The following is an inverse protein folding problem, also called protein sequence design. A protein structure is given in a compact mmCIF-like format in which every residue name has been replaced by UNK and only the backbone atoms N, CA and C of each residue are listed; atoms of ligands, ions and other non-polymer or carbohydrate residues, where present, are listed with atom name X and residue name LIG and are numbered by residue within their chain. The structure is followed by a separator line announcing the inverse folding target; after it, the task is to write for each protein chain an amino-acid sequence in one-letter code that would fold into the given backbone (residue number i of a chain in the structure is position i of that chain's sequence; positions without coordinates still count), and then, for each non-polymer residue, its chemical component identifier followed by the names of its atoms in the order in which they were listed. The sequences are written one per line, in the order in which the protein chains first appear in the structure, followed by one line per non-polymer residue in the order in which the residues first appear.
data_IF_355510213448
#
_entry.id   IF_355510213448
#
_cell.length_a   1.000
_cell.length_b   1.000
_cell.length_c   1.000
_cell.angle_alpha   90.00
_cell.angle_beta   90.00
_cell.angle_gamma   90.00
#
_symmetry.space_group_name_H-M   'P 1'
#
loop_
_entity.id
_entity.type
_entity.pdbx_description
1 polymer ?
#
# COMPACT_ATOMS: atom_id res chain seq x y z
N UNK A 1 -10.99 10.53 20.49
CA UNK A 1 -12.06 9.43 20.71
C UNK A 1 -11.18 8.30 20.04
N UNK A 2 -11.91 7.06 20.06
CA UNK A 2 -11.54 6.10 19.59
C UNK A 2 -11.78 5.77 18.29
N UNK A 3 -10.69 5.16 17.01
CA UNK A 3 -10.90 4.98 15.81
C UNK A 3 -11.85 4.16 15.09
N UNK A 4 -12.82 4.78 14.37
CA UNK A 4 -13.89 3.61 13.69
C UNK A 4 -12.88 2.46 12.71
N UNK A 5 -14.03 1.75 12.16
CA UNK A 5 -13.22 0.62 11.59
C UNK A 5 -12.22 1.94 9.96
N UNK A 6 -11.36 1.09 9.28
CA UNK A 6 -10.99 1.59 8.00
C UNK A 6 -11.85 1.74 6.72
N UNK A 7 -12.56 2.57 6.40
CA UNK A 7 -13.06 3.10 5.40
C UNK A 7 -14.60 2.80 5.59
N UNK A 8 -14.89 2.84 6.83
CA UNK A 8 -15.99 2.01 7.81
C UNK A 8 -17.22 0.94 6.80
N UNK A 9 -16.40 0.37 6.60
CA UNK A 9 -16.51 -0.67 5.49
C UNK A 9 -16.71 -1.91 6.58
N UNK A 10 -16.86 -2.14 7.85
CA UNK A 10 -17.67 -3.18 8.40
C UNK A 10 -18.16 -2.73 9.69
N UNK A 11 -19.65 -3.15 10.06
CA UNK A 11 -20.05 -3.16 11.62
C UNK A 11 -19.21 -3.93 12.59
N UNK A 12 -18.56 -3.99 13.52
CA UNK A 12 -17.63 -4.58 14.46
C UNK A 12 -18.05 -4.12 15.97
N UNK A 13 -18.31 -5.16 16.15
CA UNK A 13 -19.07 -5.55 17.80
C UNK A 13 -18.29 -4.42 18.68
N UNK A 14 -18.46 -3.44 19.78
CA UNK A 14 -17.27 -2.84 20.17
C UNK A 14 -16.22 -3.53 20.84
N UNK A 15 -16.24 -5.04 21.72
CA UNK A 15 -15.11 -5.38 21.76
C UNK A 15 -14.06 -5.28 20.56
N UNK A 16 -14.25 -5.54 19.66
CA UNK A 16 -13.42 -5.88 18.34
C UNK A 16 -12.84 -4.53 17.83
N UNK A 17 -13.69 -3.28 17.92
CA UNK A 17 -13.53 -2.54 17.67
C UNK A 17 -12.07 -1.57 18.68
N UNK A 18 -12.46 -2.20 20.08
CA UNK A 18 -11.61 -1.82 21.27
C UNK A 18 -9.88 -3.10 21.01
N UNK A 19 -10.06 -3.61 20.82
CA UNK A 19 -8.99 -4.25 20.12
C UNK A 19 -8.16 -3.73 18.67
N UNK A 20 -9.19 -3.12 18.05
CA UNK A 20 -8.43 -2.40 16.68
C UNK A 20 -7.66 -1.36 17.20
N UNK A 21 -8.50 -0.45 18.11
CA UNK A 21 -7.71 0.77 18.40
C UNK A 21 -6.70 0.18 19.47
N UNK A 22 -6.33 -0.64 20.00
CA UNK A 22 -5.35 -1.20 20.86
C UNK A 22 -4.15 -1.82 20.17
N UNK A 23 -4.14 -2.24 18.44
CA UNK A 23 -3.78 -2.29 17.48
C UNK A 23 -2.78 -0.83 17.24
N UNK A 24 -3.63 0.13 17.27
CA UNK A 24 -3.29 1.31 16.67
C UNK A 24 -2.41 1.78 17.75
N UNK A 25 -2.92 1.86 19.08
CA UNK A 25 -2.21 2.34 20.66
C UNK A 25 -0.81 1.67 20.25
N UNK A 26 -1.09 0.10 20.42
CA UNK A 26 0.36 -0.39 20.37
C UNK A 26 1.66 0.03 19.36
N UNK A 27 1.14 0.10 18.25
CA UNK A 27 1.78 0.52 16.86
C UNK A 27 2.32 2.23 17.10
N UNK A 28 1.53 2.93 17.51
CA UNK A 28 2.34 4.54 18.47
C UNK A 28 3.08 4.57 19.18
N UNK A 29 2.83 3.84 20.40
CA UNK A 29 3.41 3.76 21.60
C UNK A 29 4.55 2.76 21.23
N UNK A 30 4.96 1.99 20.54
CA UNK A 30 6.10 1.79 19.71
C UNK A 30 6.88 2.35 19.30
N UNK A 31 6.46 3.52 18.74
CA UNK A 31 6.71 4.74 18.00
C UNK A 31 7.53 5.86 18.48
N UNK A 32 6.72 5.84 19.49
CA UNK A 32 6.73 7.19 20.54
C UNK A 32 7.94 7.93 21.02
N UNK A 33 8.49 6.80 21.83
CA UNK A 33 10.02 7.02 22.09
C UNK A 33 11.48 7.68 21.69
N UNK A 34 11.29 7.66 20.26
CA UNK A 34 12.12 7.75 19.24
C UNK A 34 11.77 8.78 18.04
N UNK A 35 10.44 8.80 17.79
CA UNK A 35 9.67 9.74 17.09
C UNK A 35 9.09 10.92 17.64
N UNK A 36 8.17 10.68 18.88
CA UNK A 36 7.25 11.40 19.57
C UNK A 36 7.48 13.20 19.08
N UNK A 37 6.44 14.09 18.79
CA UNK A 37 6.78 15.40 18.84
C UNK A 37 5.72 15.90 19.74
N UNK A 38 5.22 17.30 20.13
CA UNK A 38 4.54 18.07 20.29
C UNK A 38 3.65 17.97 18.70
N UNK A 39 3.98 18.06 17.79
CA UNK A 39 3.58 18.25 16.34
C UNK A 39 2.75 16.93 16.05
N UNK A 40 2.71 15.72 16.70
CA UNK A 40 1.94 14.58 16.24
C UNK A 40 1.03 14.33 17.19
N UNK A 41 -0.21 14.15 17.05
CA UNK A 41 -1.21 13.08 18.16
C UNK A 41 -1.78 12.32 17.34
N UNK A 42 -1.94 10.98 18.38
CA UNK A 42 -2.94 10.03 17.82
C UNK A 42 -4.50 10.20 17.78
N UNK A 43 -4.57 10.79 18.77
CA UNK A 43 -5.73 11.27 19.46
C UNK A 43 -6.74 12.18 18.00
N UNK A 44 -7.67 11.30 17.35
CA UNK A 44 -8.47 12.04 16.30
C UNK A 44 -9.56 13.14 17.24
N UNK A 45 -9.81 14.06 16.55
CA UNK A 45 -10.86 15.34 17.01
C UNK A 45 -10.32 16.49 17.96
N UNK A 46 -10.09 17.62 16.95
CA UNK A 46 -10.36 18.71 17.26
C UNK A 46 -11.67 18.89 15.94
N UNK A 47 -12.94 18.88 15.81
CA UNK A 47 -13.71 19.11 14.70
C UNK A 47 -13.82 19.53 14.24
N UNK A 48 -12.76 21.04 14.26
CA UNK A 48 -12.81 22.23 13.72
C UNK A 48 -11.09 22.24 13.14
N UNK A 49 -10.39 20.89 13.55
CA UNK A 49 -9.16 20.20 12.28
C UNK A 49 -10.06 20.43 11.14
N UNK A 50 -8.77 21.00 9.91
CA UNK A 50 -8.89 20.14 9.04
C UNK A 50 -8.16 19.16 7.97
N UNK A 51 -9.30 18.50 7.69
CA UNK A 51 -9.28 16.90 6.51
C UNK A 51 -8.16 17.64 5.59
N UNK A 52 -7.25 16.53 5.47
CA UNK A 52 -6.57 16.16 4.15
C UNK A 52 -6.06 14.98 3.78
N UNK A 53 -6.11 15.13 2.39
CA UNK A 53 -6.21 13.32 2.17
C UNK A 53 -4.52 14.03 1.09
N UNK A 54 -3.36 13.01 2.32
CA UNK A 54 -2.25 13.12 1.77
C UNK A 54 -2.07 12.13 0.38
N UNK A 55 -1.23 12.75 -0.46
CA UNK A 55 -1.72 11.63 -1.77
C UNK A 55 -0.52 10.84 -2.62
N UNK A 56 -0.11 9.70 -3.19
CA UNK A 56 0.39 9.47 -3.70
C UNK A 56 0.53 8.47 -5.07
N UNK A 57 0.62 7.91 -6.07
CA UNK A 57 0.47 7.54 -7.26
C UNK A 57 1.30 5.56 -6.47
N UNK A 58 -0.12 4.88 -6.77
CA UNK A 58 0.32 3.61 -6.42
C UNK A 58 0.69 2.65 -6.92
N UNK A 59 1.99 2.74 -8.03
CA UNK A 59 2.70 2.21 -8.73
C UNK A 59 4.08 2.30 -8.15
N UNK A 60 4.76 0.84 -8.02
CA UNK A 60 5.80 1.04 -7.52
C UNK A 60 7.49 1.79 -8.39
N UNK A 61 7.76 2.62 -7.46
CA UNK A 61 8.60 3.64 -8.08
C UNK A 61 10.27 3.19 -8.20
N UNK A 62 10.64 2.14 -7.60
CA UNK A 62 11.82 1.40 -7.42
C UNK A 62 12.09 0.79 -8.60
N UNK A 63 11.83 -0.10 -9.13
CA UNK A 63 12.44 -0.37 -10.46
C UNK A 63 12.08 0.76 -11.29
N UNK A 64 11.50 1.87 -11.63
CA UNK A 64 11.77 3.07 -12.82
C UNK A 64 13.24 3.86 -12.33
N UNK A 65 13.49 4.47 -10.98
CA UNK A 65 14.56 4.71 -10.80
C UNK A 65 15.93 4.13 -10.78
N UNK A 66 15.43 2.70 -10.45
CA UNK A 66 17.04 2.10 -10.61
C UNK A 66 17.39 1.63 -11.81
N UNK A 67 16.31 1.03 -12.99
CA UNK A 67 16.39 0.67 -14.13
C UNK A 67 15.72 2.03 -15.11
N UNK A 68 14.76 1.40 -15.54
CA UNK A 68 13.88 1.99 -16.42
C UNK A 68 12.37 1.61 -16.40
N UNK A 69 11.34 2.27 -17.12
CA UNK A 69 9.53 2.40 -17.18
C UNK A 69 9.69 0.73 -17.44
N UNK A 70 9.89 0.21 -18.83
CA UNK A 70 9.41 -0.67 -19.37
C UNK A 70 9.92 -2.01 -18.27
N UNK A 71 11.13 -1.69 -17.50
CA UNK A 71 11.43 -2.98 -16.56
C UNK A 71 10.44 -2.81 -15.57
N UNK A 72 9.62 -1.39 -14.90
CA UNK A 72 9.04 -1.21 -13.67
C UNK A 72 7.96 -1.94 -14.19
N UNK A 73 7.32 -1.86 -15.68
CA UNK A 73 5.86 -2.73 -15.82
C UNK A 73 6.52 -4.03 -15.63
N UNK A 74 7.42 -4.80 -16.53
CA UNK A 74 7.55 -6.21 -16.54
C UNK A 74 7.99 -6.52 -14.80
N UNK A 75 8.39 -6.07 -14.22
CA UNK A 75 8.70 -6.91 -13.23
C UNK A 75 7.11 -6.53 -12.08
N UNK A 76 6.64 -6.06 -12.21
CA UNK A 76 5.56 -5.41 -11.31
C UNK A 76 4.51 -6.27 -11.62
N UNK A 77 4.56 -6.67 -12.49
CA UNK A 77 3.35 -7.40 -13.47
C UNK A 77 4.01 -8.96 -13.45
N UNK A 78 4.66 -9.30 -12.74
CA UNK A 78 5.40 -10.57 -12.94
C UNK A 78 4.37 -11.64 -11.73
N UNK A 79 3.80 -11.66 -11.56
CA UNK A 79 2.24 -11.92 -10.35
C UNK A 79 2.77 -11.81 -8.87
N UNK A 80 3.07 -12.75 -8.22
CA UNK A 80 2.89 -12.89 -6.95
C UNK A 80 4.47 -12.35 -6.75
N UNK A 81 5.68 -13.06 -7.41
CA UNK A 81 6.83 -12.53 -7.37
C UNK A 81 6.99 -10.80 -7.56
N UNK A 82 6.47 -10.17 -8.74
CA UNK A 82 6.57 -8.80 -8.77
C UNK A 82 6.00 -8.23 -7.31
N UNK A 83 4.61 -8.73 -7.42
CA UNK A 83 3.82 -8.09 -5.83
C UNK A 83 4.60 -7.86 -4.49
N UNK A 84 4.99 -9.29 -4.23
CA UNK A 84 5.89 -9.25 -3.14
C UNK A 84 7.05 -8.58 -2.59
N UNK A 85 7.75 -8.25 -3.84
CA UNK A 85 8.64 -7.62 -3.64
C UNK A 85 8.89 -6.10 -4.41
N UNK A 86 7.87 -5.50 -4.61
CA UNK A 86 7.93 -3.98 -5.49
C UNK A 86 6.21 -3.17 -4.87
N UNK A 87 5.53 -4.29 -4.51
CA UNK A 87 4.29 -3.28 -4.50
C UNK A 87 4.07 -2.43 -3.18
N UNK A 88 5.18 -1.51 -2.83
CA UNK A 88 5.45 -1.32 -1.69
C UNK A 88 4.83 0.46 -1.64
N UNK A 89 4.23 0.78 -2.04
CA UNK A 89 3.46 2.05 -2.19
C UNK A 89 2.21 2.48 -1.61
N UNK A 90 1.68 1.43 -0.35
CA UNK A 90 0.46 1.12 -0.28
C UNK A 90 -0.52 1.16 -0.74
N UNK A 91 -0.66 0.01 -1.87
CA UNK A 91 -1.35 -0.22 -3.33
C UNK A 91 -0.95 -1.03 -3.72
N UNK A 92 -1.48 -2.57 -3.33
CA UNK A 92 -1.28 -4.08 -4.09
C UNK A 92 -2.16 -3.99 -5.05
N UNK A 93 -1.69 -4.83 -6.14
CA UNK A 93 -2.82 -5.22 -6.71
C UNK A 93 -2.39 -6.95 -7.37
N UNK A 94 -3.35 -7.74 -7.82
CA UNK A 94 -3.43 -8.97 -8.35
C UNK A 94 -4.16 -8.76 -9.77
N UNK A 95 -3.73 -9.18 -10.86
CA UNK A 95 -4.77 -9.57 -12.42
C UNK A 95 -4.97 -10.28 -12.15
N UNK A 96 -6.69 -10.96 -12.31
CA UNK A 96 -7.21 -12.20 -12.55
C UNK A 96 -7.14 -12.23 -13.54
N UNK A 97 -7.18 -13.38 -14.09
CA UNK A 97 -7.09 -14.11 -15.64
C UNK A 97 -8.37 -14.87 -15.82
N UNK A 98 -8.74 -15.11 -16.86
CA UNK A 98 -9.86 -16.20 -17.12
C UNK A 98 -9.72 -16.75 -18.84
N UNK A 99 -10.39 -17.69 -19.07
CA UNK A 99 -10.22 -18.47 -19.74
C UNK A 99 -10.80 -18.19 -21.16
N UNK A 100 -11.19 -18.06 -22.06
CA UNK A 100 -11.83 -17.19 -23.19
C UNK A 100 -12.33 -18.50 -23.79
N UNK A 101 -13.07 -18.03 -24.86
CA UNK A 101 -14.19 -19.00 -25.87
C UNK A 101 -13.21 -20.35 -26.42
N UNK A 102 -11.88 -19.89 -26.81
CA UNK A 102 -11.02 -20.51 -27.47
C UNK A 102 -9.90 -21.82 -26.85
N UNK A 103 -9.79 -21.30 -25.12
CA UNK A 103 -9.31 -21.75 -24.05
C UNK A 103 -8.08 -21.55 -23.70
N UNK A 104 -8.08 -20.41 -24.15
CA UNK A 104 -6.46 -18.89 -23.97
C UNK A 104 -6.96 -18.99 -22.92
N UNK A 105 -6.03 -18.54 -21.63
CA UNK A 105 -5.73 -17.73 -20.51
C UNK A 105 -5.31 -16.48 -20.70
N UNK A 106 -6.25 -15.92 -20.57
CA UNK A 106 -6.22 -13.52 -20.58
C UNK A 106 -6.30 -13.32 -19.31
N UNK A 107 -5.85 -11.96 -19.45
CA UNK A 107 -6.26 -10.94 -18.34
C UNK A 107 -7.61 -10.75 -18.32
N UNK A 108 -8.27 -10.85 -17.22
CA UNK A 108 -9.49 -10.35 -16.80
C UNK A 108 -10.14 -9.27 -16.41
N UNK A 109 -9.12 -9.01 -15.53
CA UNK A 109 -8.85 -7.30 -14.10
C UNK A 109 -8.25 -7.59 -13.20
N UNK A 110 -8.14 -6.29 -13.49
CA UNK A 110 -7.21 -5.99 -11.86
C UNK A 110 -7.98 -5.95 -10.89
N UNK A 111 -7.23 -6.40 -9.61
CA UNK A 111 -7.76 -6.32 -8.47
C UNK A 111 -6.91 -5.60 -7.30
N UNK A 112 -7.28 -4.47 -6.98
CA UNK A 112 -6.34 -3.51 -6.14
C UNK A 112 -6.86 -3.65 -4.65
N UNK A 113 -6.05 -3.37 -4.09
CA UNK A 113 -6.12 -3.07 -2.48
C UNK A 113 -5.33 -2.51 -1.86
N UNK A 114 -5.59 -1.03 -0.29
CA UNK A 114 -4.80 -0.73 -0.25
C UNK A 114 -5.38 -1.26 1.70
N UNK A 115 -6.03 -2.20 1.85
CA UNK A 115 -6.44 -2.69 3.02
C UNK A 115 -4.99 -2.90 3.95
N UNK A 116 -4.91 -2.71 5.16
CA UNK A 116 -4.06 -2.95 5.76
C UNK A 116 -3.91 -4.14 6.33
N UNK A 117 -2.62 -4.95 6.77
CA UNK A 117 -2.77 -6.64 7.06
C UNK A 117 -3.14 -6.45 8.59
N UNK A 118 -2.77 -5.69 9.49
CA UNK A 118 -2.49 -5.78 10.97
C UNK A 118 -4.56 -5.90 11.30
N UNK A 119 -5.58 -5.40 10.63
CA UNK A 119 -6.70 -5.26 10.34
C UNK A 119 -7.39 -6.86 10.64
N UNK A 120 -7.00 -7.05 9.57
CA UNK A 120 -6.96 -8.94 9.17
C UNK A 120 -6.88 -9.81 10.18
N UNK A 121 -5.09 -9.32 10.57
CA UNK A 121 -4.87 -10.26 11.87
C UNK A 121 -5.30 -10.21 13.09
N UNK A 122 -6.04 -9.09 13.05
CA UNK A 122 -6.81 -8.60 14.55
C UNK A 122 -7.93 -9.53 14.32
N UNK A 123 -8.74 -9.40 13.00
CA UNK A 123 -10.08 -9.87 12.78
C UNK A 123 -9.87 -12.15 13.02
N UNK A 124 -8.25 -11.87 12.33
CA UNK A 124 -8.18 -13.78 12.28
C UNK A 124 -7.88 -14.43 13.73
N UNK A 125 -7.28 -13.75 14.48
CA UNK A 125 -7.11 -13.99 16.33
C UNK A 125 -8.19 -14.23 16.77
N UNK A 126 -9.13 -12.81 16.57
CA UNK A 126 -10.49 -12.69 17.86
C UNK A 126 -11.91 -12.84 16.83
N UNK A 127 -11.82 -12.79 16.09
CA UNK A 127 -12.66 -13.42 15.35
C UNK A 127 -13.26 -14.34 13.80
N UNK A 128 -12.57 -14.84 13.87
CA UNK A 128 -12.31 -16.35 12.65
C UNK A 128 -13.70 -16.05 11.77
N UNK A 129 -14.98 -16.26 11.91
CA UNK A 129 -16.00 -16.17 11.43
C UNK A 129 -16.52 -14.49 11.22
N UNK A 130 -16.32 -13.62 11.36
CA UNK A 130 -16.67 -12.47 10.74
C UNK A 130 -15.27 -12.00 9.61
N UNK A 131 -14.12 -12.57 9.80
CA UNK A 131 -12.99 -12.40 8.89
C UNK A 131 -13.47 -13.47 7.64
N UNK A 132 -13.92 -14.14 7.60
CA UNK A 132 -14.45 -15.20 7.00
C UNK A 132 -16.00 -14.62 6.10
N UNK A 133 -16.10 -14.17 6.54
CA UNK A 133 -17.48 -13.27 6.16
C UNK A 133 -16.78 -12.18 5.18
N UNK A 134 -16.03 -11.38 5.81
CA UNK A 134 -15.39 -10.27 4.84
C UNK A 134 -14.71 -10.72 3.76
N UNK A 135 -13.96 -12.02 3.95
CA UNK A 135 -13.40 -12.33 2.82
C UNK A 135 -14.33 -13.06 1.36
N UNK A 136 -15.73 -13.80 1.88
CA UNK A 136 -16.30 -14.19 1.05
C UNK A 136 -16.97 -13.14 0.11
N UNK A 137 -17.52 -11.85 0.61
CA UNK A 137 -17.90 -10.88 0.06
C UNK A 137 -16.80 -10.39 -0.98
N UNK A 138 -15.61 -10.22 -0.69
CA UNK A 138 -14.41 -9.74 -1.25
C UNK A 138 -14.45 -10.70 -2.20
N UNK A 139 -14.14 -12.00 -1.95
CA UNK A 139 -14.20 -13.12 -3.35
C UNK A 139 -15.12 -13.59 -4.05
N UNK A 140 -16.23 -13.37 -3.72
CA UNK A 140 -17.35 -13.51 -4.39
C UNK A 140 -17.67 -15.40 -3.93
N UNK A 141 -17.11 -15.98 -3.17
CA UNK A 141 -16.94 -17.27 -2.12
C UNK A 141 -16.32 -17.70 -1.06
N UNK A 142 -17.07 -18.77 -0.42
CA UNK A 142 -16.59 -18.54 0.71
C UNK A 142 -15.21 -19.65 0.84
N UNK A 143 -13.93 -18.72 1.54
CA UNK A 143 -13.03 -19.62 1.79
C UNK A 143 -13.29 -20.37 2.66
N UNK A 144 -12.44 -21.78 2.59
CA UNK A 144 -12.09 -22.90 3.43
C UNK A 144 -11.35 -22.05 4.51
N UNK A 145 -11.38 -23.18 5.74
CA UNK A 145 -10.46 -22.04 7.13
C UNK A 145 -9.49 -23.46 6.65
N UNK A 146 -8.85 -23.97 5.73
CA UNK A 146 -8.17 -24.37 5.45
C UNK A 146 -6.69 -23.47 4.40
N UNK A 147 -7.38 -22.79 3.69
CA UNK A 147 -7.31 -22.21 3.21
C UNK A 147 -7.20 -20.29 3.38
N UNK A 148 -7.13 -20.46 4.75
CA UNK A 148 -7.11 -18.95 5.61
C UNK A 148 -5.99 -19.26 6.75
N UNK A 149 -5.86 -20.59 7.43
CA UNK A 149 -5.18 -20.86 8.67
C UNK A 149 -4.09 -22.04 8.73
N UNK A 150 -4.27 -22.26 7.16
CA UNK A 150 -3.54 -23.49 6.44
C UNK A 150 -3.85 -24.83 6.69
N UNK A 151 -3.29 -25.86 5.80
CA UNK A 151 -4.25 -27.45 5.39
C UNK A 151 -4.43 -27.87 7.09
N UNK A 152 -3.60 -27.87 8.48
CA UNK A 152 -4.01 -29.03 9.43
C UNK A 152 -5.02 -28.27 10.20
N UNK A 153 -5.53 -27.29 9.87
CA UNK A 153 -6.49 -26.26 10.74
C UNK A 153 -8.08 -26.21 10.10
N UNK A 154 -8.82 -27.27 10.23
CA UNK A 154 -10.28 -27.53 10.07
C UNK A 154 -11.27 -26.75 11.05
N UNK A 155 -11.07 -25.92 11.98
CA UNK A 155 -11.88 -24.73 12.66
C UNK A 155 -11.24 -24.36 13.30
N UNK A 156 -10.69 -23.28 12.92
CA UNK A 156 -9.61 -22.11 13.98
C UNK A 156 -10.38 -21.95 15.24
N UNK A 157 -11.64 -22.13 15.76
CA UNK A 157 -12.24 -22.20 16.95
C UNK A 157 -11.50 -23.11 17.85
N UNK A 158 -10.68 -24.18 17.82
CA UNK A 158 -10.32 -25.13 18.24
C UNK A 158 -8.94 -24.37 18.56
N UNK A 159 -8.39 -23.17 18.13
CA UNK A 159 -7.19 -22.52 18.32
C UNK A 159 -7.21 -21.76 19.15
N UNK A 160 -6.24 -21.39 20.43
CA UNK A 160 -5.93 -20.39 20.79
C UNK A 160 -5.80 -19.10 20.50
N UNK A 161 -6.22 -17.71 20.55
CA UNK A 161 -6.10 -16.79 19.74
C UNK A 161 -4.76 -16.07 19.17
N UNK A 162 -3.39 -16.74 20.28
CA UNK A 162 -2.10 -16.46 19.33
C UNK A 162 -2.16 -17.65 18.30
N UNK A 163 -2.23 -18.96 18.36
CA UNK A 163 -2.07 -20.08 17.54
C UNK A 163 -2.83 -19.48 16.65
N UNK A 164 -4.11 -18.77 16.30
CA UNK A 164 -4.53 -18.48 15.12
C UNK A 164 -4.04 -17.25 14.45
N UNK A 165 -3.46 -15.92 15.03
CA UNK A 165 -3.34 -15.31 14.48
C UNK A 165 -1.57 -15.88 14.11
N UNK A 166 -0.58 -16.69 14.60
CA UNK A 166 0.60 -17.68 13.81
C UNK A 166 -0.08 -18.30 12.69
N UNK A 167 -0.96 -18.85 13.12
CA UNK A 167 -1.45 -19.72 11.89
C UNK A 167 -2.11 -19.40 10.35
N UNK A 168 -2.81 -18.25 10.59
CA UNK A 168 -3.70 -17.06 9.68
C UNK A 168 -2.21 -16.26 8.91
N UNK A 169 -1.27 -15.74 10.01
CA UNK A 169 0.30 -15.34 9.35
C UNK A 169 0.49 -16.27 8.17
N UNK A 170 1.04 -17.21 8.85
CA UNK A 170 2.02 -18.59 8.30
C UNK A 170 1.26 -18.10 6.87
N UNK A 171 0.25 -18.14 6.84
CA UNK A 171 -0.69 -18.91 5.64
C UNK A 171 -1.29 -17.46 4.76
N UNK A 172 -0.96 -16.67 4.80
CA UNK A 172 -2.21 -15.08 4.37
C UNK A 172 -1.25 -14.50 3.97
N UNK A 173 -0.45 -13.38 5.26
CA UNK A 173 0.53 -12.25 5.48
C UNK A 173 1.47 -12.47 5.40
N UNK A 174 2.29 -13.79 5.75
CA UNK A 174 4.08 -13.57 6.60
C UNK A 174 4.01 -12.71 8.00
N UNK A 175 5.21 -12.85 8.02
CA UNK A 175 5.27 -12.20 9.44
C UNK A 175 5.43 -10.60 9.75
N UNK A 176 5.32 -9.77 8.44
CA UNK A 176 5.19 -8.77 8.51
C UNK A 176 6.43 -7.47 9.10
N UNK A 177 7.50 -8.34 9.71
CA UNK A 177 8.33 -7.73 10.61
C UNK A 177 7.63 -7.40 12.10
N UNK A 178 6.09 -7.99 11.97
CA UNK A 178 6.19 -8.40 13.34
C UNK A 178 7.20 -9.05 14.39
N UNK A 179 7.78 -8.91 15.43
CA UNK A 179 8.54 -9.54 16.36
C UNK A 179 7.93 -10.77 17.09
N UNK A 180 6.54 -10.93 17.61
CA UNK A 180 6.03 -11.93 17.88
C UNK A 180 5.61 -12.99 17.02
N UNK A 181 5.45 -12.66 15.33
CA UNK A 181 5.45 -13.77 14.54
C UNK A 181 7.03 -13.95 13.71
N UNK A 182 7.78 -13.52 14.01
CA UNK A 182 8.57 -13.72 13.89
C UNK A 182 9.85 -14.95 14.72
N UNK A 183 9.26 -14.60 16.29
CA UNK A 183 9.62 -15.39 17.31
C UNK A 183 9.01 -16.56 17.06
N UNK A 184 7.72 -16.64 16.48
CA UNK A 184 6.97 -17.91 16.22
C UNK A 184 7.36 -19.03 14.64
N UNK A 185 8.63 -18.44 14.13
CA UNK A 185 8.81 -19.13 12.80
C UNK A 185 8.04 -18.63 12.05
N UNK A 186 7.15 -17.86 11.94
CA UNK A 186 6.46 -17.49 10.80
C UNK A 186 7.32 -16.96 9.60
N UNK A 187 6.91 -17.37 8.48
CA UNK A 187 8.16 -17.00 7.09
C UNK A 187 7.33 -15.49 6.97
N UNK A 188 8.96 -14.77 6.39
CA UNK A 188 8.48 -13.63 5.45
C UNK A 188 7.42 -13.83 4.54
N UNK A 189 7.20 -14.59 3.93
CA UNK A 189 5.85 -14.84 2.18
C UNK A 189 5.18 -16.00 2.75
N UNK A 190 4.20 -15.54 2.99
CA UNK A 190 3.12 -16.57 3.03
C UNK A 190 3.00 -17.74 2.09
N UNK A 191 2.96 -18.91 3.13
CA UNK A 191 2.53 -20.23 1.86
C UNK A 191 1.35 -20.88 1.71
N UNK A 192 0.47 -19.90 1.98
CA UNK A 192 -1.02 -19.90 1.18
C UNK A 192 -1.13 -18.99 0.07
N UNK A 193 -1.50 -19.41 -1.17
CA UNK A 193 -1.82 -18.45 -2.58
C UNK A 193 -3.36 -17.34 -2.39
N UNK A 194 -3.71 -17.03 -1.52
CA UNK A 194 -5.35 -16.68 -1.35
C UNK A 194 -4.97 -15.22 -1.54
N UNK A 195 -4.29 -15.27 -0.23
CA UNK A 195 -4.41 -13.50 -0.76
C UNK A 195 -3.21 -13.07 -1.92
N UNK A 196 -2.82 -13.91 -1.79
CA UNK A 196 -1.12 -13.54 -2.61
C UNK A 196 -2.09 -13.21 -4.56
N UNK A 197 -3.03 -14.08 -5.16
CA UNK A 197 -3.61 -14.13 -6.05
C UNK A 197 -4.49 -12.86 -6.30
N UNK A 198 -5.56 -12.86 -5.00
CA UNK A 198 -6.64 -12.24 -4.91
C UNK A 198 -6.33 -10.44 -4.57
N UNK A 199 -4.89 -10.50 -4.14
CA UNK A 199 -5.03 -8.93 -3.35
C UNK A 199 -6.01 -9.26 -2.31
N UNK A 200 -6.35 -9.43 -1.54
CA UNK A 200 -6.77 -9.43 -0.54
C UNK A 200 -6.94 -8.41 0.83
N UNK A 201 -5.29 -8.14 0.95
CA UNK A 201 -4.73 -6.80 1.71
C UNK A 201 -3.80 -6.99 1.38
N UNK A 202 -3.04 -5.80 1.54
CA UNK A 202 -1.45 -5.51 1.66
C UNK A 202 -0.94 -6.86 2.10
N UNK A 203 0.42 -7.16 1.94
CA UNK A 203 1.50 -8.26 2.03
C UNK A 203 2.51 -7.61 2.47
N UNK A 204 2.97 -6.59 1.46
CA UNK A 204 4.49 -6.17 1.46
C UNK A 204 4.71 -5.60 2.70
N UNK A 205 5.99 -6.01 3.66
CA UNK A 205 6.19 -5.42 4.82
C UNK A 205 6.17 -3.91 5.26
N UNK A 206 6.28 -3.28 3.80
CA UNK A 206 6.59 -1.85 4.75
C UNK A 206 4.92 -1.39 4.51
N UNK A 207 3.87 -2.28 3.61
CA UNK A 207 2.69 -1.58 3.73
C UNK A 207 2.04 -1.88 5.20
N UNK A 208 2.17 -1.88 6.60
CA UNK A 208 1.97 -2.00 7.47
C UNK A 208 1.59 -0.73 8.25
N UNK A 209 0.85 -0.87 8.73
CA UNK A 209 0.01 0.36 9.99
C UNK A 209 1.47 0.99 10.80
N UNK A 210 2.32 -0.12 11.30
CA UNK A 210 3.55 1.02 11.78
C UNK A 210 3.96 1.45 10.68
N UNK A 211 4.74 1.63 9.94
CA UNK A 211 5.61 2.45 8.68
C UNK A 211 4.30 3.66 8.27
N UNK A 212 3.25 3.28 8.26
CA UNK A 212 2.62 4.69 7.87
C UNK A 212 2.69 5.14 9.18
N UNK A 213 2.50 5.14 10.38
CA UNK A 213 2.63 6.00 11.90
C UNK A 213 4.52 6.14 11.72
N UNK A 214 4.85 5.23 11.57
CA UNK A 214 6.53 5.63 11.15
C UNK A 214 6.79 7.25 10.71
N UNK A 215 6.34 6.85 9.06
CA UNK A 215 6.89 8.04 8.18
C UNK A 215 6.02 9.36 8.57
N UNK A 216 5.00 9.01 8.96
CA UNK A 216 3.97 10.87 9.44
C UNK A 216 4.63 11.15 10.19
N UNK A 217 5.24 10.30 11.96
CA UNK A 217 5.73 10.88 13.14
C UNK A 217 7.67 11.67 12.76
N UNK A 218 7.49 10.58 11.89
CA UNK A 218 9.36 11.34 11.05
C UNK A 218 9.33 12.90 10.70
N UNK A 219 8.02 12.81 9.89
CA UNK A 219 7.79 14.23 9.18
C UNK A 219 6.82 15.12 10.10
N UNK A 220 6.12 14.93 11.17
CA UNK A 220 6.16 15.99 11.96
C UNK A 220 7.05 16.60 12.97
N UNK A 221 7.92 17.18 12.38
CA UNK A 221 8.32 17.98 12.90
C UNK A 221 8.78 19.33 12.08
N UNK A 222 9.09 20.35 12.73
CA UNK A 222 9.07 21.65 12.08
C UNK A 222 10.51 21.41 11.77
N UNK A 223 10.99 20.71 10.29
CA UNK A 223 12.09 20.89 10.10
C UNK A 223 12.52 22.38 8.86
N UNK A 224 13.00 22.72 9.41
CA UNK A 224 14.01 24.26 8.68
C UNK A 224 15.50 24.05 8.13
N UNK A 225 15.42 24.91 7.30
CA UNK A 225 16.99 25.29 7.09
C UNK A 225 16.82 26.92 7.32
N UNK A 226 18.39 27.46 7.61
CA UNK A 226 18.74 29.00 7.78
C UNK A 226 18.59 29.50 6.68
N UNK A 227 17.99 30.62 6.58
CA UNK A 227 18.15 31.68 5.27
C UNK A 227 19.24 32.74 5.54
N UNK A 228 19.55 33.51 4.36
CA UNK A 228 20.68 34.46 4.27
C UNK A 228 20.31 35.52 4.96
N UNK A 229 19.32 35.87 5.70
CA UNK A 229 18.33 36.47 6.69
C UNK A 229 18.93 36.28 7.71
N UNK A 230 19.46 34.82 8.34
CA UNK A 230 18.89 34.38 9.50
C UNK A 230 17.69 33.74 10.13
N UNK A 231 16.80 33.85 9.35
CA UNK A 231 15.55 33.06 9.81
C UNK A 231 15.20 32.24 9.36
N UNK A 232 14.12 31.63 9.15
CA UNK A 232 14.13 29.82 9.23
C UNK A 232 13.50 29.43 7.65
N UNK A 233 13.35 28.57 7.00
CA UNK A 233 12.80 28.35 5.92
C UNK A 233 12.15 26.82 5.84
N UNK A 234 11.43 26.39 5.19
CA UNK A 234 11.16 25.06 5.33
C UNK A 234 12.05 24.22 4.79
N UNK A 235 12.46 23.03 5.35
CA UNK A 235 13.78 22.06 4.98
C UNK A 235 13.39 21.37 3.52
N UNK A 236 14.02 20.96 2.58
CA UNK A 236 13.52 20.23 1.47
C UNK A 236 13.58 18.82 1.70
N UNK A 237 13.09 17.99 1.00
CA UNK A 237 13.36 16.47 1.35
C UNK A 237 14.37 16.21 1.54
N UNK A 238 15.12 16.49 0.24
CA UNK A 238 16.97 15.52 0.74
C UNK A 238 17.65 16.26 2.18
N UNK A 239 17.24 17.58 2.45
CA UNK A 239 17.79 17.35 4.18
C UNK A 239 17.03 16.42 4.96
N UNK A 240 15.75 16.60 4.98
CA UNK A 240 14.93 15.86 6.03
C UNK A 240 15.50 14.31 6.18
N UNK A 241 15.66 13.51 4.45
CA UNK A 241 15.47 11.93 4.70
C UNK A 241 17.26 11.81 4.85
N UNK A 242 18.06 13.17 5.17
CA UNK A 242 19.88 12.43 5.57
C UNK A 242 19.85 12.96 7.10
N UNK A 243 19.00 13.44 7.67
CA UNK A 243 19.47 13.44 8.87
C UNK A 243 19.06 12.24 9.57
N UNK A 244 18.96 11.37 9.20
CA UNK A 244 19.20 9.97 10.04
C UNK A 244 19.72 9.03 9.06
N UNK A 245 20.75 8.88 9.28
CA UNK A 245 21.94 7.53 8.33
C UNK A 245 20.84 6.24 7.91
N UNK A 246 20.38 6.32 6.60
CA UNK A 246 19.41 5.20 6.17
C UNK A 246 18.57 4.92 5.63
N UNK A 247 17.64 6.50 5.86
CA UNK A 247 16.42 6.93 5.44
C UNK A 247 16.53 7.76 4.24
N UNK A 248 17.95 8.40 3.38
CA UNK A 248 17.90 8.53 2.11
C UNK A 248 17.38 7.70 1.17
N UNK A 249 16.87 6.51 1.02
CA UNK A 249 16.00 5.37 -0.04
C UNK A 249 14.70 5.50 0.63
N UNK A 250 14.08 6.01 0.92
CA UNK A 250 12.82 6.02 1.31
C UNK A 250 12.42 7.33 0.63
N UNK A 251 13.23 8.67 0.32
CA UNK A 251 13.05 9.79 -0.22
C UNK A 251 12.85 9.03 -1.99
N UNK A 252 13.17 7.97 -2.20
CA UNK A 252 13.24 7.65 -3.34
C UNK A 252 11.32 7.06 -4.10
N UNK A 253 11.10 6.80 -2.90
CA UNK A 253 9.68 6.39 -2.93
C UNK A 253 8.39 7.02 -3.11
N UNK A 254 7.72 6.94 -3.61
CA UNK A 254 6.23 8.02 -3.91
C UNK A 254 6.30 8.00 -2.29
N UNK A 255 5.21 7.26 -1.29
CA UNK A 255 4.51 7.37 -0.46
C UNK A 255 5.53 7.88 0.78
N UNK A 256 6.76 7.80 1.17
CA UNK A 256 7.31 8.41 2.18
C UNK A 256 7.71 9.98 2.24
N UNK A 257 8.55 10.21 0.78
CA UNK A 257 8.22 11.89 1.16
C UNK A 257 7.43 12.32 0.74
N UNK A 258 5.88 11.98 -0.13
CA UNK A 258 4.65 12.62 0.15
C UNK A 258 4.08 12.51 1.58
N UNK A 259 4.16 11.75 2.78
CA UNK A 259 4.07 11.74 3.88
C UNK A 259 4.17 11.99 4.94
N UNK A 260 5.77 12.14 4.78
CA UNK A 260 6.83 13.06 5.92
C UNK A 260 6.96 14.53 5.38
N UNK A 261 6.58 14.96 4.07
CA UNK A 261 6.68 16.62 3.44
C UNK A 261 5.30 17.03 4.30
N UNK A 262 4.35 16.44 3.77
CA UNK A 262 3.09 16.63 4.05
C UNK A 262 2.95 16.80 5.76
N UNK A 263 3.52 16.06 6.17
CA UNK A 263 3.21 16.70 7.87
C UNK A 263 4.51 17.01 8.43
N UNK A 264 5.88 17.69 8.01
CA UNK A 264 6.88 18.64 8.02
C UNK A 264 5.78 19.72 7.64
N UNK A 265 5.68 20.47 6.68
CA UNK A 265 4.99 21.41 6.26
C UNK A 265 4.25 21.91 7.36
N UNK A 266 2.86 21.25 7.70
CA UNK A 266 2.05 21.50 8.81
C UNK A 266 2.51 21.79 10.46
N UNK A 267 3.68 21.01 10.39
CA UNK A 267 4.36 21.15 11.47
C UNK A 267 5.36 22.34 11.64
N UNK A 268 5.52 22.79 10.53
CA UNK A 268 6.53 23.70 10.56
C UNK A 268 5.80 25.24 10.48
N UNK A 269 4.49 25.33 10.34
CA UNK A 269 3.71 26.28 10.36
C UNK A 269 2.89 26.20 11.84
N UNK A 270 3.47 25.13 12.32
CA UNK A 270 3.28 24.60 13.93
C UNK A 270 1.57 24.16 14.11
N UNK A 271 1.45 23.50 13.06
CA UNK A 271 -0.26 22.64 13.12
C UNK A 271 0.58 21.44 13.58
N UNK A 272 -0.65 20.96 14.62
CA UNK A 272 -0.20 19.58 15.09
C UNK A 272 -0.88 18.90 13.81
N UNK A 273 -0.32 17.69 13.64
CA UNK A 273 -0.54 16.65 12.70
C UNK A 273 -1.28 15.49 13.63
N UNK A 274 -2.17 14.61 12.92
CA UNK A 274 -3.13 13.25 13.59
C UNK A 274 -3.81 12.50 12.23
N UNK A 275 -4.13 11.55 12.20
CA UNK A 275 -4.73 10.31 11.71
C UNK A 275 -6.01 11.38 11.58
N UNK A 276 -7.04 11.31 10.71
CA UNK A 276 -8.32 11.62 10.89
C UNK A 276 -8.72 10.09 11.19
N UNK A 277 -9.95 10.09 11.56
CA UNK A 277 -11.06 9.18 12.06
C UNK A 277 -11.85 8.73 10.48
N UNK A 278 -11.84 7.22 10.07
CA UNK A 278 -10.96 6.53 10.44
C UNK A 278 -9.89 6.39 9.74
N UNK A 279 -8.89 6.09 10.64
CA UNK A 279 -7.50 5.68 10.39
C UNK A 279 -7.19 4.33 9.08
N UNK A 280 -6.94 4.47 8.09
CA UNK A 280 -7.06 3.72 6.73
C UNK A 280 -5.86 4.47 6.09
N UNK A 281 -5.86 3.94 4.70
CA UNK A 281 -5.37 4.24 3.33
C UNK A 281 -6.21 3.79 2.47
N UNK A 282 -6.54 4.67 1.77
CA UNK A 282 -7.88 5.01 0.56
C UNK A 282 -7.20 5.30 -0.43
N UNK A 283 -8.34 5.50 -1.47
CA UNK A 283 -7.88 5.26 -2.79
C UNK A 283 -9.14 6.88 -2.66
N UNK A 284 -8.11 7.77 -2.83
CA UNK A 284 -8.53 8.73 -3.59
C UNK A 284 -8.64 9.43 -4.32
N UNK A 285 -8.39 8.88 -5.37
CA UNK A 285 -8.53 9.33 -7.26
C UNK A 285 -7.98 8.70 -7.70
N UNK A 286 -8.76 7.59 -8.73
CA UNK A 286 -8.61 6.97 -10.01
C UNK A 286 -9.14 7.85 -10.74
N UNK A 287 -7.95 7.66 -12.41
CA UNK A 287 -7.99 8.93 -13.88
C UNK A 287 -8.63 7.69 -14.27
N UNK A 288 -9.91 7.19 -14.24
CA UNK A 288 -10.59 6.30 -15.29
C UNK A 288 -10.19 7.06 -16.75
N UNK A 289 -9.98 7.99 -17.25
CA UNK A 289 -10.68 8.67 -18.46
C UNK A 289 -9.01 7.98 -19.09
N UNK A 290 -8.09 7.92 -18.73
CA UNK A 290 -7.27 7.68 -20.11
C UNK A 290 -7.44 5.98 -20.27
N UNK A 291 -8.47 5.04 -19.98
CA UNK A 291 -8.58 4.19 -20.56
C UNK A 291 -9.34 4.37 -21.24
N UNK A 292 -9.39 3.20 -22.80
CA UNK A 292 -10.12 3.24 -23.66
C UNK A 292 -10.40 1.68 -23.94
N UNK A 293 -12.10 1.62 -24.53
CA UNK A 293 -12.13 0.43 -25.31
C UNK A 293 -13.33 0.84 -25.89
N UNK A 294 -12.71 0.17 -27.32
CA UNK A 294 -13.22 0.24 -28.33
C UNK A 294 -13.17 1.68 -29.28
N UNK A 295 -12.64 2.86 -28.67
CA UNK A 295 -12.16 4.11 -29.14
C UNK A 295 -12.90 4.87 -27.84
N UNK A 296 -13.77 4.58 -27.26
CA UNK A 296 -14.54 4.95 -26.03
C UNK A 296 -13.82 5.04 -25.32
N UNK A 297 -14.60 5.63 -23.79
CA UNK A 297 -14.17 5.47 -22.05
C UNK A 297 -14.86 4.10 -21.88
N UNK A 298 -14.02 3.22 -21.19
CA UNK A 298 -14.09 2.21 -20.62
C UNK A 298 -15.97 1.90 -19.98
N UNK A 299 -16.15 1.08 -20.32
CA UNK A 299 -18.35 0.92 -19.66
C UNK A 299 -17.54 1.31 -17.83
N UNK A 300 -18.62 2.22 -16.89
CA UNK A 300 -19.02 2.45 -15.79
C UNK A 300 -18.80 0.98 -14.95
N UNK A 301 -19.87 -0.04 -15.42
CA UNK A 301 -19.78 -0.99 -14.32
C UNK A 301 -18.45 -1.99 -14.42
N UNK A 302 -17.31 -1.54 -15.52
CA UNK A 302 -16.18 -1.98 -15.23
C UNK A 302 -14.57 -1.58 -14.18
N UNK A 303 -15.92 -0.27 -13.59
CA UNK A 303 -15.15 0.56 -12.52
C UNK A 303 -15.77 0.62 -11.34
N UNK A 304 -15.09 -0.44 -10.58
CA UNK A 304 -15.81 -0.71 -8.91
C UNK A 304 -14.90 -0.42 -8.01
N UNK A 305 -15.19 0.57 -7.27
CA UNK A 305 -14.43 0.92 -6.16
C UNK A 305 -15.67 -0.02 -4.80
N UNK A 306 -14.75 -0.23 -3.56
CA UNK A 306 -15.40 -0.96 -2.37
C UNK A 306 -14.64 -1.11 -1.17
N UNK A 307 -14.83 -1.70 -0.34
CA UNK A 307 -14.70 -1.75 1.02
C UNK A 307 -14.16 -0.98 1.55
N UNK A 308 -15.59 0.52 1.70
CA UNK A 308 -15.33 1.68 1.75
C UNK A 308 -16.89 2.35 1.43
N UNK A 309 -17.00 3.61 2.37
CA UNK A 309 -18.08 4.83 2.06
C UNK A 309 -17.36 5.90 0.93
N UNK A 310 -18.14 6.38 0.82
CA UNK A 310 -18.10 7.42 -0.82
C UNK A 310 -16.41 8.52 0.26
N UNK A 311 -15.44 8.47 -0.67
CA UNK A 311 -14.41 8.45 -0.57
C UNK A 311 -13.29 8.35 0.48
N UNK A 312 -13.87 7.15 1.07
CA UNK A 312 -13.10 6.14 2.00
C UNK A 312 -12.86 4.74 1.18
N UNK A 313 -12.63 4.42 -0.07
CA UNK A 313 -12.78 3.43 -0.79
C UNK A 313 -11.11 2.66 -0.14
N UNK A 314 -10.95 1.13 0.00
CA UNK A 314 -9.70 0.97 -0.10
C UNK A 314 -9.99 -0.42 -1.20
N UNK A 315 -10.47 -0.60 -2.13
CA UNK A 315 -10.69 -1.73 -3.18
C UNK A 315 -10.74 -0.79 -4.25
N UNK A 316 -10.23 -1.08 -5.33
CA UNK A 316 -10.61 -1.38 -6.82
C UNK A 316 -10.53 -2.11 -8.15
N UNK A 317 -11.59 -2.76 -8.26
CA UNK A 317 -11.80 -3.83 -9.34
C UNK A 317 -11.75 -2.92 -10.76
N UNK A 318 -10.73 -2.74 -11.63
CA UNK A 318 -10.37 -2.57 -13.17
C UNK A 318 -10.91 -3.36 -14.01
N UNK A 319 -11.77 -3.65 -15.05
CA UNK A 319 -12.29 -4.22 -15.89
C UNK A 319 -13.46 -5.18 -15.73
N UNK A 320 -13.90 -6.21 -16.90
CA UNK A 320 -14.79 -6.81 -17.38
C UNK A 320 -15.06 -7.63 -15.92
N UNK A 321 -16.74 -8.40 -16.08
CA UNK A 321 -16.61 -9.02 -14.74
C UNK A 321 -16.61 -10.34 -15.45
N UNK A 322 -16.82 -11.60 -14.60
CA UNK A 322 -17.24 -12.71 -15.22
C UNK A 322 -17.67 -12.98 -16.51
N UNK A 323 -18.61 -12.77 -16.14
CA UNK A 323 -19.83 -13.05 -17.53
C UNK A 323 -19.94 -12.17 -18.87
N UNK A 324 -18.73 -10.90 -18.33
CA UNK A 324 -18.71 -10.22 -19.67
C UNK A 324 -17.56 -11.15 -20.39
N UNK A 325 -18.32 -10.55 -21.62
CA UNK A 325 -16.91 -11.70 -22.76
C UNK A 325 -15.71 -11.16 -23.06
N UNK A 326 -15.60 -9.86 -22.57
CA UNK A 326 -14.43 -8.85 -22.97
C UNK A 326 -13.42 -9.34 -21.93
N UNK A 327 -12.06 -8.78 -22.41
CA UNK A 327 -10.84 -9.07 -21.71
C UNK A 327 -9.92 -7.62 -21.33
N UNK A 328 -9.22 -7.63 -20.44
CA UNK A 328 -8.16 -6.37 -19.97
C UNK A 328 -7.51 -5.96 -21.04
N UNK A 329 -6.88 -7.02 -21.90
CA UNK A 329 -5.97 -7.01 -23.06
C UNK A 329 -6.77 -6.31 -24.43
N UNK A 330 -8.16 -6.41 -24.12
CA UNK A 330 -8.63 -5.25 -25.28
C UNK A 330 -9.09 -3.82 -24.74
N UNK A 331 -8.50 -3.62 -23.30
CA UNK A 331 -8.46 -1.93 -23.59
C UNK A 331 -7.00 -1.20 -23.75
N UNK A 332 -7.32 0.22 -23.85
CA UNK A 332 -5.95 0.89 -24.15
C UNK A 332 -5.89 1.73 -23.23
N UNK A 333 -4.31 1.71 -23.30
CA UNK A 333 -4.06 3.28 -21.97
C UNK A 333 -3.43 4.19 -22.92
N UNK A 334 -4.45 5.71 -22.75
CA UNK A 334 -3.58 6.72 -23.68
C UNK A 334 -2.67 7.57 -22.38
N UNK A 335 -1.50 7.38 -22.62
CA UNK A 335 -0.24 8.15 -21.80
C UNK A 335 0.49 9.21 -22.81
N UNK A 336 -0.14 10.78 -22.75
CA UNK A 336 0.58 11.79 -23.51
C UNK A 336 -0.33 11.58 -24.73
N UNK A 337 0.83 11.35 -25.97
CA UNK A 337 0.69 11.32 -27.31
C UNK A 337 0.20 9.71 -27.41
N UNK A 338 0.62 8.95 -26.81
CA UNK A 338 0.89 7.58 -27.24
C UNK A 338 -0.33 6.90 -26.50
N UNK A 339 -1.26 6.20 -27.36
CA UNK A 339 -2.27 4.79 -27.30
C UNK A 339 -1.58 3.70 -27.22
N UNK A 340 -1.50 3.04 -26.00
CA UNK A 340 -0.87 1.49 -25.85
C UNK A 340 -1.59 0.28 -25.43
N UNK A 341 -1.86 -0.42 -25.47
CA UNK A 341 -2.32 -1.85 -24.92
C UNK A 341 -2.38 -1.94 -23.64
N UNK A 342 -3.41 -2.00 -22.84
CA UNK A 342 -3.26 -2.23 -21.35
C UNK A 342 -2.45 -3.78 -21.17
N UNK A 343 -1.64 -3.79 -20.71
CA UNK A 343 -0.91 -5.63 -20.72
C UNK A 343 -0.66 -5.75 -19.11
N UNK A 344 -0.81 -5.10 -18.35
CA UNK A 344 -0.98 -5.47 -16.51
C UNK A 344 -1.83 -4.67 -15.70
N UNK A 345 -1.12 -4.80 -14.97
CA UNK A 345 -1.81 -4.39 -13.63
C UNK A 345 -1.10 -2.94 -13.60
N UNK A 346 0.13 -2.91 -13.62
CA UNK A 346 0.70 -1.53 -13.41
C UNK A 346 0.18 -0.53 -13.99
N UNK A 347 -0.07 -0.33 -15.33
CA UNK A 347 -0.64 1.03 -15.91
C UNK A 347 -1.81 1.12 -15.20
N UNK A 348 -2.23 0.38 -14.64
CA UNK A 348 -3.56 0.87 -13.97
C UNK A 348 -3.28 1.75 -12.44
N UNK A 349 -2.30 0.60 -11.65
CA UNK A 349 -2.04 1.25 -10.48
C UNK A 349 -1.53 2.77 -10.57
N UNK A 350 -0.77 2.97 -12.19
CA UNK A 350 0.12 4.88 -12.33
C UNK A 350 -1.07 5.74 -12.24
N UNK A 351 -2.23 5.05 -12.43
CA UNK A 351 -3.54 6.27 -12.50
C UNK A 351 -4.20 6.50 -11.17
N UNK A 352 -3.87 5.07 -9.93
CA UNK A 352 -4.66 5.18 -8.86
C UNK A 352 -3.38 6.09 -7.93
N UNK A 353 -4.46 7.38 -7.51
CA UNK A 353 -3.48 7.56 -6.31
C UNK A 353 -4.49 7.23 -4.66
N UNK A 354 -3.42 7.06 -3.69
CA UNK A 354 -3.88 6.73 -2.43
C UNK A 354 -3.18 7.52 -1.54
N UNK A 355 -3.51 7.58 -0.21
CA UNK A 355 -3.19 8.14 0.37
C UNK A 355 -4.00 7.84 1.94
N UNK A 356 -3.49 8.61 3.49
CA UNK A 356 -4.17 8.43 4.29
C UNK A 356 -5.02 9.71 4.25
N UNK A 357 -5.84 10.09 5.23
CA UNK A 357 -6.44 11.40 5.70
C UNK A 357 -5.70 11.70 6.81
N UNK A 358 -5.40 12.67 6.98
CA UNK A 358 -4.84 13.59 7.99
C UNK A 358 -5.78 14.18 8.69
N UNK A 359 -5.74 15.37 9.69
CA UNK A 359 -6.37 15.78 10.46
C UNK A 359 -5.46 17.02 11.22
N UNK A 360 -5.41 18.10 10.49
CA UNK A 360 -4.59 19.31 11.02
C UNK A 360 -5.01 19.92 11.76
N UNK A 361 -4.71 20.41 13.08
CA UNK A 361 -5.25 21.22 14.33
C UNK A 361 -4.82 22.93 13.49
N UNK A 362 -5.45 23.94 14.37
CA UNK A 362 -4.72 25.26 14.13
C UNK A 362 -3.98 25.45 14.20
N UNK A 363 -2.93 26.50 12.94
CA UNK A 363 -1.63 26.99 13.14
C UNK A 363 -1.47 27.84 14.38
N UNK A 364 -0.56 27.61 15.31
CA UNK A 364 0.35 28.19 16.18
C UNK A 364 1.73 28.40 15.94
N UNK A 365 2.07 29.66 16.71
CA UNK A 365 3.50 29.98 16.65
C UNK A 365 4.09 28.91 16.76
N UNK A 366 5.43 28.17 16.36
CA UNK A 366 6.40 27.79 16.29
C UNK A 366 7.48 27.69 17.02
N UNK A 367 7.91 27.67 18.58
CA UNK A 367 8.62 28.56 19.15
C UNK A 367 10.67 28.27 18.22
N UNK A 368 11.39 29.67 18.39
CA UNK A 368 12.63 29.02 17.33
C UNK A 368 13.26 28.08 17.70
N UNK A 369 13.11 27.56 19.30
CA UNK A 369 13.51 26.21 20.09
C UNK A 369 13.14 24.94 19.62
N UNK A 370 11.90 24.93 18.69
CA UNK A 370 11.55 23.82 18.32
C UNK A 370 11.70 23.40 17.23
N UNK A 371 12.28 24.36 16.35
CA UNK A 371 12.91 23.89 14.72
C UNK A 371 13.84 22.43 15.06
N UNK A 372 14.04 22.20 14.22
CA UNK A 372 15.01 21.14 13.54
C UNK A 372 15.49 22.04 12.26
N UNK A 373 17.03 22.37 12.73
CA UNK A 373 17.68 23.05 11.73
C UNK A 373 18.53 22.08 11.14
N UNK A 374 18.36 22.24 10.12
CA UNK A 374 19.32 21.23 9.15
C UNK A 374 20.21 21.47 8.44
N UNK A 375 21.38 21.28 7.99
CA UNK A 375 22.42 21.84 7.09
C UNK A 375 21.81 21.86 5.68
N UNK A 376 22.53 22.82 4.64
CA UNK A 376 22.48 22.79 3.57
C UNK A 376 22.73 21.33 2.94
N UNK A 377 21.71 20.83 2.09
CA UNK A 377 22.36 19.30 1.12
C UNK A 377 23.46 19.72 0.36
N UNK A 378 24.38 18.68 0.64
CA UNK A 378 25.29 18.53 -0.29
C UNK A 378 25.14 18.24 -1.94
N UNK A 379 24.01 18.03 -2.12
CA UNK A 379 23.49 17.56 -3.08
C UNK A 379 22.25 16.66 -3.81
N UNK A 380 21.53 16.74 -4.65
CA UNK A 380 20.46 15.44 -4.58
C UNK A 380 20.32 14.71 -4.05
N UNK A 381 19.99 13.62 -3.39
CA UNK A 381 19.68 12.34 -3.52
C UNK A 381 19.73 11.53 -4.47
N UNK A 382 20.69 10.40 -4.65
CA UNK A 382 20.57 9.38 -6.01
C UNK A 382 19.79 8.29 -5.86
N UNK A 383 18.52 8.05 -6.48
CA UNK A 383 17.88 6.78 -6.05
C UNK A 383 18.22 5.73 -6.70
N UNK A 384 19.26 5.83 -7.77
CA UNK A 384 19.86 4.79 -8.31
C UNK A 384 21.09 4.32 -7.84
N UNK A 385 21.53 5.06 -6.19
CA UNK A 385 22.44 4.45 -5.52
C UNK A 385 21.70 3.83 -4.38
N UNK A 386 20.61 3.49 -4.31
CA UNK A 386 20.00 3.19 -3.08
C UNK A 386 20.00 1.41 -3.35
N UNK A 387 20.53 0.99 -2.08
CA UNK A 387 20.24 -0.40 -1.64
C UNK A 387 19.54 -1.10 -2.62
N UNK A 388 18.24 -0.92 -2.36
CA UNK A 388 17.26 -1.91 -2.89
C UNK A 388 17.64 -2.14 -4.72
N UNK A 389 18.15 -1.33 -5.36
CA UNK A 389 18.33 -1.82 -6.67
C UNK A 389 19.37 -2.63 -6.82
N UNK A 390 20.87 -2.72 -6.04
CA UNK A 390 21.02 -4.07 -5.64
C UNK A 390 20.85 -5.28 -4.93
N UNK A 391 20.21 -4.77 -4.60
CA UNK A 391 19.47 -6.11 -3.01
C UNK A 391 18.12 -6.41 -3.21
N UNK A 392 17.60 -6.30 -4.51
CA UNK A 392 16.27 -6.35 -4.69
C UNK A 392 16.20 -6.46 -6.11
N UNK A 393 15.64 -5.66 -6.92
CA UNK A 393 15.58 -4.93 -7.99
C UNK A 393 16.42 -4.99 -8.99
N UNK A 394 17.78 -5.64 -8.87
CA UNK A 394 18.83 -5.87 -9.60
C UNK A 394 18.57 -7.43 -9.47
N UNK A 395 18.06 -8.47 -8.48
CA UNK A 395 18.31 -9.30 -8.59
C UNK A 395 16.77 -10.31 -9.36
N UNK A 396 15.74 -9.52 -8.74
CA UNK A 396 14.78 -9.91 -9.17
C UNK A 396 15.07 -9.55 -10.83
N UNK A 397 15.87 -8.53 -11.50
CA UNK A 397 15.71 -8.36 -12.68
C UNK A 397 16.05 -10.12 -13.73
N UNK A 398 17.69 -10.20 -13.19
CA UNK A 398 18.33 -11.22 -13.33
C UNK A 398 17.18 -12.85 -13.46
N UNK A 399 16.23 -12.35 -12.69
CA UNK A 399 15.96 -13.77 -12.16
C UNK A 399 14.22 -13.77 -13.28
N UNK A 400 13.91 -12.59 -13.87
CA UNK A 400 12.99 -12.64 -14.69
C UNK A 400 13.33 -13.07 -15.69
N UNK A 401 14.89 -12.58 -16.45
CA UNK A 401 15.14 -12.38 -17.60
C UNK A 401 15.41 -14.30 -17.71
N UNK A 402 15.92 -14.51 -16.61
CA UNK A 402 16.60 -16.29 -16.58
C UNK A 402 15.35 -16.72 -16.81
N UNK A 403 14.40 -16.74 -16.40
CA UNK A 403 12.65 -17.76 -16.55
C UNK A 403 12.30 -17.48 -17.93
N UNK A 404 12.66 -15.78 -18.51
CA UNK A 404 12.13 -15.87 -19.88
C UNK A 404 12.82 -16.53 -21.13
N UNK A 405 14.23 -16.73 -20.88
CA UNK A 405 15.02 -17.34 -21.65
C UNK A 405 14.78 -18.77 -21.48
N UNK A 406 14.12 -19.39 -20.46
CA UNK A 406 13.31 -20.78 -20.67
C UNK A 406 12.54 -21.33 -21.76
N UNK A 407 13.44 -22.53 -22.51
CA UNK A 407 12.28 -23.08 -23.41
C UNK A 407 11.05 -23.80 -23.01
N UNK A 408 10.12 -23.61 -23.05
CA UNK A 408 8.88 -24.38 -22.64
C UNK A 408 7.99 -23.62 -21.95
N UNK A 409 7.88 -23.39 -20.83
CA UNK A 409 7.36 -22.71 -19.81
C UNK A 409 6.06 -21.80 -20.00
N UNK A 410 6.73 -20.58 -20.91
CA UNK A 410 5.49 -19.94 -21.60
C UNK A 410 4.65 -20.63 -22.05
N UNK A 411 3.78 -20.98 -22.07
CA UNK A 411 2.36 -21.02 -22.62
C UNK A 411 2.20 -19.74 -23.89
N UNK A 412 2.27 -19.64 -24.85
CA UNK A 412 2.01 -18.98 -26.42
C UNK A 412 2.20 -17.55 -26.13
N UNK A 413 3.02 -16.73 -26.06
CA UNK A 413 3.04 -15.27 -26.20
C UNK A 413 2.76 -15.47 -28.01
N UNK A 414 2.51 -14.44 -28.72
CA UNK A 414 1.86 -14.75 -29.99
C UNK A 414 2.93 -13.96 -30.27
N UNK A 415 3.87 -13.97 -31.11
CA UNK A 415 4.77 -13.51 -31.99
C UNK A 415 4.30 -12.07 -32.35
N UNK A 416 4.70 -11.10 -31.76
CA UNK A 416 3.87 -9.80 -32.63
C UNK A 416 4.95 -9.78 -34.03
N UNK A 417 3.34 -9.59 -34.99
CA UNK A 417 3.92 -9.49 -36.54
C UNK A 417 4.39 -7.56 -36.54
N UNK A 418 5.54 -7.59 -37.29
CA UNK A 418 6.46 -6.28 -37.77
C UNK A 418 5.50 -5.59 -38.06
#
# INVERSE_FOLDING_TARGET
MPFSVPGLADDLTPDLLDRWNKEIDRQFRRLEPDLGSQYFTLEPDDPAADRVAVTWFGNPAEPEFCLDAATARTLSDWGVRGRRALHNEYCEYAVISATDTEGRVRPKRVQVTTELPEYYLMLAEHAPARLREILTETLGTEPRWQELYGPAVADPQLLAPTQRRVAFARHLTGHGQHPDLIDADVPAEPAGSLNAVNALFMAHPINGLDDLIYIVMFGAKPYARRNSAGGFEPAGRDQIFRQQPGLEALSCRHADPAAALAAADAAFHGRTVSFADPLGMYIQQFTSEVFLFEGGPVPDPWIRLGRGQQGLAQRLEFGPSDDDPHFLDEITVVEGDTEEPLTGGYEVVRQVQVGPIVALGAPAQVPPGDFVVLADSTGPIRCRDARVCTDTVGPLKEAFDAEALRPGLLGSRPRGVR
#
